data_IF_140171591765
#
_entry.id   IF_140171591765
#
_cell.length_a   1.000
_cell.length_b   1.000
_cell.length_c   1.000
_cell.angle_alpha   90.00
_cell.angle_beta   90.00
_cell.angle_gamma   90.00
#
_symmetry.space_group_name_H-M   'P 1'
#
loop_
_entity.id
_entity.type
_entity.pdbx_description
1 polymer ?
#
# COMPACT_ATOMS: atom_id res chain seq x y z
N UNK A 1 -30.20 4.57 -12.54
CA UNK A 1 -29.36 4.30 -11.51
C UNK A 1 -28.98 2.56 -11.87
N UNK A 2 -28.12 2.51 -12.72
CA UNK A 2 -28.07 1.24 -12.79
C UNK A 2 -26.27 0.78 -12.19
N UNK A 3 -27.09 -0.18 -11.05
CA UNK A 3 -25.85 -1.10 -10.45
C UNK A 3 -24.46 -1.73 -11.09
N UNK A 4 -23.33 -1.24 -10.41
CA UNK A 4 -21.98 -1.66 -10.89
C UNK A 4 -22.60 -3.30 -10.63
N UNK A 5 -22.56 -4.02 -11.81
CA UNK A 5 -22.69 -5.89 -11.50
C UNK A 5 -21.35 -6.11 -12.10
N UNK A 6 -20.95 -6.51 -10.71
CA UNK A 6 -19.87 -7.35 -10.12
C UNK A 6 -19.41 -8.50 -10.57
N UNK A 7 -18.29 -9.03 -11.12
CA UNK A 7 -17.88 -10.00 -12.02
C UNK A 7 -18.75 -11.46 -11.14
N UNK A 8 -19.61 -11.59 -12.54
CA UNK A 8 -20.26 -12.83 -11.71
C UNK A 8 -19.47 -13.99 -10.78
N UNK A 9 -20.11 -14.32 -9.62
CA UNK A 9 -19.91 -15.51 -8.84
C UNK A 9 -19.95 -16.74 -9.33
N UNK A 10 -19.21 -17.22 -10.10
CA UNK A 10 -18.75 -18.64 -10.19
C UNK A 10 -18.57 -19.32 -8.82
N UNK A 11 -19.63 -20.34 -8.63
CA UNK A 11 -19.59 -20.90 -7.38
C UNK A 11 -17.43 -21.57 -7.26
N UNK A 12 -17.34 -21.13 -6.49
CA UNK A 12 -16.10 -22.45 -6.21
C UNK A 12 -16.34 -23.45 -5.94
N UNK A 13 -16.42 -24.78 -6.67
CA UNK A 13 -16.93 -25.99 -6.71
C UNK A 13 -15.29 -26.61 -5.92
N UNK A 14 -15.80 -27.22 -4.35
CA UNK A 14 -14.39 -27.93 -3.81
C UNK A 14 -13.76 -28.78 -4.76
N UNK A 15 -12.21 -28.51 -4.99
CA UNK A 15 -11.65 -29.19 -5.93
C UNK A 15 -10.50 -29.22 -4.80
N UNK A 16 -10.32 -31.04 -4.63
CA UNK A 16 -9.72 -31.49 -3.65
C UNK A 16 -7.77 -30.65 -4.09
N UNK A 17 -7.51 -29.99 -2.85
CA UNK A 17 -6.32 -29.64 -2.36
C UNK A 17 -5.20 -30.89 -2.40
N UNK A 18 -4.92 -31.29 -3.78
CA UNK A 18 -3.60 -32.23 -3.49
C UNK A 18 -2.59 -31.48 -4.49
N UNK A 19 -1.43 -31.37 -4.31
CA UNK A 19 -0.17 -31.21 -4.56
C UNK A 19 0.06 -29.72 -5.08
N UNK A 20 0.39 -29.37 -3.93
CA UNK A 20 1.43 -27.50 -4.16
C UNK A 20 2.40 -28.40 -3.23
N UNK A 21 3.56 -27.83 -3.51
CA UNK A 21 4.38 -28.39 -3.24
C UNK A 21 4.74 -27.48 -1.44
N UNK A 22 5.66 -28.11 0.01
CA UNK A 22 5.71 -27.42 0.67
C UNK A 22 6.88 -26.48 0.53
N UNK A 23 6.77 -25.40 0.36
CA UNK A 23 8.13 -24.29 0.39
C UNK A 23 8.43 -24.69 1.67
N UNK A 24 9.88 -25.09 1.67
CA UNK A 24 10.44 -24.76 3.37
C UNK A 24 10.30 -23.05 3.82
N UNK A 25 10.27 -22.61 4.70
CA UNK A 25 10.29 -21.32 5.36
C UNK A 25 11.97 -21.26 4.55
N UNK A 26 12.00 -20.11 4.46
CA UNK A 26 13.54 -19.82 3.42
C UNK A 26 14.19 -18.76 4.40
N UNK A 27 13.50 -17.74 4.47
CA UNK A 27 14.02 -16.50 5.81
C UNK A 27 12.87 -16.02 7.04
N UNK A 28 13.36 -15.60 7.77
CA UNK A 28 13.29 -15.29 9.22
C UNK A 28 13.97 -13.76 9.10
N UNK A 29 12.19 -13.00 9.30
CA UNK A 29 12.44 -11.56 9.28
C UNK A 29 12.57 -10.92 10.93
N UNK A 30 13.51 -10.01 11.50
CA UNK A 30 13.66 -9.60 12.57
C UNK A 30 13.95 -8.23 12.65
N UNK A 31 14.21 -7.86 13.90
CA UNK A 31 14.19 -6.58 13.93
C UNK A 31 15.46 -6.14 15.00
N UNK A 32 16.36 -4.78 15.46
CA UNK A 32 16.59 -4.91 16.78
C UNK A 32 15.75 -4.48 17.97
N UNK A 33 16.31 -5.74 18.99
CA UNK A 33 15.23 -5.70 20.34
C UNK A 33 14.84 -4.51 20.90
N UNK A 34 15.82 -3.66 20.66
CA UNK A 34 15.17 -2.08 21.29
C UNK A 34 14.82 -0.83 20.27
N UNK A 35 14.46 -1.60 19.33
CA UNK A 35 14.03 -0.68 17.80
C UNK A 35 13.53 0.71 18.42
N UNK A 36 13.24 1.80 18.18
CA UNK A 36 12.44 2.96 18.36
C UNK A 36 12.45 3.90 16.87
N UNK A 37 10.89 4.46 16.64
CA UNK A 37 10.74 5.16 15.82
C UNK A 37 11.50 6.18 16.08
N UNK A 38 12.42 7.17 15.27
CA UNK A 38 13.05 8.29 15.09
C UNK A 38 12.22 9.53 14.78
N UNK A 39 12.71 10.56 15.41
CA UNK A 39 12.30 11.29 14.87
C UNK A 39 12.89 11.82 13.49
N UNK A 40 11.84 12.09 12.11
CA UNK A 40 12.66 12.03 10.89
C UNK A 40 13.15 12.82 10.48
N UNK A 41 14.31 13.19 9.50
CA UNK A 41 15.45 13.70 9.12
C UNK A 41 15.83 13.06 7.47
N UNK A 42 14.99 14.14 6.71
CA UNK A 42 15.39 14.04 5.28
C UNK A 42 16.69 14.91 4.66
N UNK A 43 16.99 15.47 5.46
CA UNK A 43 18.38 16.54 4.96
C UNK A 43 19.38 15.99 3.96
N UNK A 44 19.97 15.32 4.67
CA UNK A 44 20.68 13.58 4.27
C UNK A 44 21.13 12.34 3.42
N UNK A 45 19.20 12.48 2.53
CA UNK A 45 19.08 11.59 2.01
C UNK A 45 19.52 12.10 0.59
N UNK A 46 19.83 11.20 0.05
CA UNK A 46 20.45 10.95 -1.70
C UNK A 46 19.86 9.41 -2.79
N UNK A 47 19.78 9.41 -3.96
CA UNK A 47 19.10 8.19 -4.77
C UNK A 47 20.63 7.73 -4.32
N UNK A 48 21.48 7.78 -4.19
CA UNK A 48 23.04 6.81 -4.49
C UNK A 48 23.64 6.43 -3.19
N UNK A 49 23.00 7.17 -2.16
CA UNK A 49 22.75 6.41 -0.99
C UNK A 49 21.38 5.51 -0.22
N UNK A 50 20.96 5.79 -1.43
CA UNK A 50 19.71 4.79 -1.18
C UNK A 50 19.45 4.10 -2.06
N UNK A 51 20.58 3.50 -2.60
CA UNK A 51 20.33 2.29 -4.01
C UNK A 51 21.48 1.32 -3.55
N UNK A 52 20.67 -0.19 -3.64
CA UNK A 52 21.55 -1.35 -3.39
C UNK A 52 21.39 -2.55 -4.50
N UNK A 53 21.98 -3.38 -4.54
CA UNK A 53 22.26 -4.16 -5.29
C UNK A 53 21.28 -5.53 -4.10
N UNK A 54 20.14 -5.89 -4.84
CA UNK A 54 19.93 -6.87 -3.91
C UNK A 54 19.78 -8.24 -2.96
N UNK A 55 21.37 -9.01 -4.30
CA UNK A 55 22.32 -10.18 -3.54
C UNK A 55 23.32 -9.30 -2.04
N UNK A 56 23.19 -8.32 -1.75
CA UNK A 56 24.19 -7.28 -1.39
C UNK A 56 23.46 -6.62 0.08
N UNK A 57 22.15 -6.55 0.05
CA UNK A 57 21.22 -5.95 0.80
C UNK A 57 20.12 -6.59 1.95
N UNK A 58 20.22 -7.03 3.24
CA UNK A 58 19.69 -7.35 4.04
C UNK A 58 18.39 -6.94 4.52
N UNK A 59 17.32 -7.44 5.15
CA UNK A 59 16.23 -6.93 5.43
C UNK A 59 16.75 -6.40 6.69
N UNK A 60 17.61 -6.45 7.70
CA UNK A 60 17.71 -5.56 8.62
C UNK A 60 18.50 -4.74 8.43
N UNK A 61 19.22 -4.23 7.28
CA UNK A 61 19.79 -2.82 7.06
C UNK A 61 18.51 -2.08 5.82
N UNK A 62 17.77 -2.70 5.48
CA UNK A 62 16.30 -1.72 5.08
C UNK A 62 15.61 -1.58 6.00
N UNK A 63 15.14 -2.07 7.13
CA UNK A 63 14.50 -1.95 8.36
C UNK A 63 15.08 -1.04 8.92
N UNK A 64 16.85 -0.72 9.55
CA UNK A 64 17.30 0.15 10.30
C UNK A 64 17.33 1.07 9.46
N UNK A 65 17.16 1.52 8.19
CA UNK A 65 17.74 2.47 7.45
C UNK A 65 16.90 3.18 7.01
N UNK A 66 15.92 2.58 6.55
CA UNK A 66 14.63 3.15 5.49
C UNK A 66 13.38 2.68 6.22
N UNK A 67 12.94 1.58 6.32
CA UNK A 67 11.73 1.59 6.91
C UNK A 67 11.16 2.09 7.77
N UNK A 68 12.64 1.93 9.25
CA UNK A 68 11.92 2.67 10.42
C UNK A 68 12.55 4.13 9.96
N UNK A 69 12.92 4.42 9.28
CA UNK A 69 13.66 6.12 9.30
C UNK A 69 12.45 6.70 8.00
N UNK A 70 11.31 6.20 7.61
CA UNK A 70 10.78 6.64 6.88
C UNK A 70 11.00 7.54 5.69
N UNK A 71 12.30 6.34 5.59
CA UNK A 71 13.74 6.97 3.86
C UNK A 71 12.85 6.33 2.41
N UNK A 72 13.08 6.50 1.28
CA UNK A 72 12.75 6.29 0.17
C UNK A 72 14.06 5.26 -0.11
N UNK A 73 13.89 4.12 -0.45
CA UNK A 73 14.82 3.74 -0.94
C UNK A 73 14.80 2.24 -2.71
N UNK A 74 15.94 2.42 -3.31
CA UNK A 74 15.77 1.30 -4.56
C UNK A 74 16.83 0.13 -3.87
N UNK A 75 16.04 -0.76 -4.27
CA UNK A 75 17.03 -1.77 -4.44
C UNK A 75 16.30 -2.59 -5.99
N UNK A 76 17.96 -2.69 -6.19
CA UNK A 76 18.25 -3.26 -7.75
C UNK A 76 18.00 -5.25 -8.29
N UNK A 77 17.43 -5.08 -8.92
CA UNK A 77 17.29 -6.60 -9.59
C UNK A 77 16.68 -7.85 -8.76
N UNK A 78 15.67 -7.00 -8.60
CA UNK A 78 14.56 -8.19 -7.21
C UNK A 78 13.94 -9.25 -8.14
N UNK A 79 13.30 -8.77 -9.64
CA UNK A 79 13.03 -9.88 -10.34
C UNK A 79 13.47 -10.91 -11.15
N UNK A 80 14.68 -11.36 -10.59
CA UNK A 80 15.30 -12.58 -11.34
C UNK A 80 14.85 -13.52 -11.61
N UNK A 81 13.89 -13.92 -10.57
CA UNK A 81 13.11 -15.02 -10.17
C UNK A 81 11.92 -15.27 -10.70
N UNK A 82 11.36 -14.27 -10.89
CA UNK A 82 10.06 -14.00 -10.82
C UNK A 82 9.43 -13.98 -12.40
N UNK A 83 7.95 -15.35 -12.02
CA UNK A 83 7.69 -16.30 -13.18
C UNK A 83 7.14 -14.81 -14.56
N UNK A 84 6.55 -13.64 -14.24
CA UNK A 84 6.21 -12.61 -14.32
C UNK A 84 7.60 -11.94 -15.44
N UNK A 85 9.07 -11.73 -14.91
CA UNK A 85 10.22 -11.64 -15.91
C UNK A 85 10.23 -12.19 -16.79
N UNK A 86 10.16 -13.43 -17.17
CA UNK A 86 10.70 -14.06 -17.97
C UNK A 86 9.45 -14.48 -18.88
N UNK A 87 8.24 -14.21 -18.73
CA UNK A 87 7.04 -14.45 -19.38
C UNK A 87 6.97 -13.25 -20.03
N UNK A 88 6.58 -12.68 -19.37
CA UNK A 88 6.02 -10.74 -19.38
C UNK A 88 6.90 -10.04 -20.20
N UNK A 89 8.28 -10.21 -20.69
CA UNK A 89 9.21 -9.53 -21.16
C UNK A 89 10.09 -10.60 -22.24
N UNK A 90 10.29 -9.95 -23.15
CA UNK A 90 11.18 -9.77 -24.34
C UNK A 90 12.29 -9.13 -24.75
N UNK A 91 13.70 -9.20 -24.46
CA UNK A 91 14.76 -8.28 -24.10
C UNK A 91 14.63 -7.24 -23.27
N UNK A 92 14.11 -6.01 -23.57
CA UNK A 92 14.15 -5.26 -22.71
C UNK A 92 13.15 -4.52 -23.12
N UNK A 93 11.90 -5.24 -24.06
CA UNK A 93 10.67 -4.85 -24.12
C UNK A 93 9.65 -5.96 -23.71
N UNK A 94 8.53 -5.21 -23.45
CA UNK A 94 7.08 -6.17 -23.28
C UNK A 94 6.82 -7.18 -24.33
N UNK A 95 6.92 -8.52 -24.07
CA UNK A 95 6.12 -9.82 -24.47
C UNK A 95 4.52 -10.03 -24.93
N UNK A 96 4.36 -8.94 -25.70
CA UNK A 96 3.13 -8.90 -26.27
C UNK A 96 2.15 -10.14 -26.39
N UNK A 97 2.95 -10.78 -27.10
CA UNK A 97 2.37 -12.40 -27.80
C UNK A 97 2.10 -13.19 -26.51
N UNK A 98 3.43 -13.52 -25.54
CA UNK A 98 3.16 -14.09 -24.25
C UNK A 98 1.60 -13.95 -23.39
N UNK A 99 1.64 -12.18 -22.81
CA UNK A 99 0.89 -11.48 -22.25
C UNK A 99 -0.45 -11.58 -22.79
N UNK A 100 -0.62 -11.60 -24.52
CA UNK A 100 -1.81 -12.18 -25.22
C UNK A 100 -1.97 -13.63 -24.74
N UNK A 101 -1.27 -14.81 -24.91
CA UNK A 101 -1.88 -15.82 -24.65
C UNK A 101 -2.26 -16.17 -23.35
N UNK A 102 -1.41 -15.51 -22.19
CA UNK A 102 -1.93 -15.97 -20.84
C UNK A 102 -2.93 -15.08 -20.34
N UNK A 103 -3.35 -14.12 -21.11
CA UNK A 103 -4.35 -13.01 -19.98
C UNK A 103 -5.50 -12.73 -21.48
N UNK A 104 -5.14 -12.70 -22.61
CA UNK A 104 -5.93 -11.72 -23.53
C UNK A 104 -7.73 -11.77 -23.29
N UNK A 105 -8.23 -13.06 -22.77
CA UNK A 105 -9.70 -12.94 -22.44
C UNK A 105 -10.06 -12.34 -20.88
N UNK A 106 -9.35 -12.04 -20.25
CA UNK A 106 -9.30 -10.94 -19.09
C UNK A 106 -9.58 -9.69 -19.05
N UNK A 107 -10.54 -9.00 -18.29
CA UNK A 107 -10.95 -8.22 -18.04
C UNK A 107 -10.06 -6.71 -17.26
N UNK A 108 -9.41 -5.98 -17.93
CA UNK A 108 -9.20 -5.20 -17.30
C UNK A 108 -9.32 -4.03 -16.76
N UNK A 109 -9.57 -3.11 -15.77
CA UNK A 109 -9.44 -1.76 -15.88
C UNK A 109 -8.57 -0.51 -16.41
N UNK A 110 -9.27 0.34 -17.36
CA UNK A 110 -8.21 1.21 -18.10
C UNK A 110 -8.76 2.73 -18.05
N UNK A 111 -7.75 3.88 -17.55
CA UNK A 111 -8.10 5.18 -17.32
C UNK A 111 -8.11 5.43 -18.79
N UNK A 112 -8.52 6.83 -19.14
CA UNK A 112 -8.51 7.26 -20.22
C UNK A 112 -7.81 8.45 -20.20
N UNK A 113 -5.95 8.80 -19.62
CA UNK A 113 -5.82 9.87 -19.04
C UNK A 113 -5.68 11.46 -19.56
N UNK A 114 -6.23 11.41 -20.98
CA UNK A 114 -6.50 12.82 -21.36
C UNK A 114 -8.06 12.97 -20.88
N UNK A 115 -8.61 12.15 -20.53
CA UNK A 115 -10.50 12.69 -20.56
C UNK A 115 -10.18 12.65 -18.76
N UNK A 116 -10.25 14.22 -18.12
CA UNK A 116 -10.39 14.38 -16.46
C UNK A 116 -11.68 14.77 -16.55
N UNK A 117 -12.63 14.11 -15.63
CA UNK A 117 -13.17 14.46 -15.08
C UNK A 117 -13.58 14.60 -13.15
N UNK A 118 -13.72 15.65 -12.97
CA UNK A 118 -14.23 15.83 -11.12
C UNK A 118 -12.46 15.75 -10.88
N UNK A 119 -11.16 15.95 -11.56
CA UNK A 119 -10.08 15.76 -11.20
C UNK A 119 -9.75 14.47 -11.00
N UNK A 120 -10.20 13.48 -11.51
CA UNK A 120 -10.08 11.72 -11.65
C UNK A 120 -9.86 11.38 -13.23
N UNK A 121 -9.32 10.72 -13.42
CA UNK A 121 -9.27 9.71 -14.60
C UNK A 121 -10.51 9.19 -15.11
N UNK A 122 -11.03 9.16 -16.00
CA UNK A 122 -12.84 8.20 -16.29
C UNK A 122 -11.63 6.53 -16.37
N UNK A 123 -12.41 5.67 -15.46
CA UNK A 123 -11.85 4.25 -15.93
C UNK A 123 -13.11 3.49 -16.56
N UNK A 124 -12.86 2.68 -17.71
CA UNK A 124 -13.32 1.39 -18.15
C UNK A 124 -12.99 0.36 -18.21
N UNK A 125 -13.64 -0.85 -18.06
CA UNK A 125 -13.17 -2.05 -18.47
C UNK A 125 -13.57 -2.48 -19.70
N UNK A 126 -11.99 -3.28 -20.25
CA UNK A 126 -11.36 -3.43 -21.46
C UNK A 126 -10.82 -4.77 -21.18
N UNK A 127 -10.88 -5.40 -22.56
CA UNK A 127 -10.18 -6.80 -22.69
C UNK A 127 -8.73 -6.45 -22.59
N UNK A 128 -8.29 -7.79 -22.31
CA UNK A 128 -6.72 -7.59 -22.47
C UNK A 128 -6.16 -7.65 -23.91
N UNK A 129 -6.78 -8.19 -25.15
CA UNK A 129 -6.34 -8.24 -25.94
C UNK A 129 -6.75 -6.82 -27.01
N UNK A 130 -7.15 -5.92 -26.63
CA UNK A 130 -7.68 -5.08 -26.62
C UNK A 130 -6.70 -3.67 -26.49
N UNK A 131 -6.30 -3.78 -24.98
CA UNK A 131 -5.46 -3.29 -24.66
C UNK A 131 -3.91 -3.72 -25.00
N UNK A 132 -3.79 -4.45 -25.14
CA UNK A 132 -2.62 -4.63 -26.11
C UNK A 132 -2.66 -4.49 -27.84
N UNK A 133 -3.68 -4.72 -28.66
CA UNK A 133 -3.72 -3.65 -29.81
C UNK A 133 -3.05 -2.62 -29.67
N UNK A 134 -3.89 -1.77 -28.46
CA UNK A 134 -3.92 -0.88 -28.77
C UNK A 134 -2.34 -0.08 -28.13
N UNK A 135 -1.45 -0.68 -27.88
CA UNK A 135 -0.11 -0.51 -26.95
C UNK A 135 0.83 -0.72 -28.36
N UNK A 136 0.28 -1.49 -29.03
CA UNK A 136 0.91 -1.75 -30.46
C UNK A 136 0.75 -1.20 -31.64
N UNK A 137 -0.27 -0.33 -31.32
CA UNK A 137 -0.84 0.70 -32.44
C UNK A 137 -1.35 1.56 -31.96
N UNK A 138 -0.26 2.62 -31.81
CA UNK A 138 -0.64 4.11 -31.74
C UNK A 138 -0.95 5.14 -32.32
N UNK A 139 -1.72 4.98 -32.87
CA UNK A 139 -3.01 5.48 -33.86
C UNK A 139 -4.01 5.91 -33.38
N UNK A 140 -4.24 5.85 -32.22
CA UNK A 140 -5.11 6.41 -31.12
C UNK A 140 -5.28 7.79 -30.54
N UNK A 141 -5.94 8.97 -30.59
CA UNK A 141 -5.26 10.14 -30.14
C UNK A 141 -5.49 10.28 -28.13
N UNK A 142 -6.51 9.01 -27.70
CA UNK A 142 -6.31 8.41 -26.81
C UNK A 142 -4.90 8.01 -25.77
N UNK A 143 -4.62 8.55 -24.45
CA UNK A 143 -3.64 7.76 -23.55
C UNK A 143 -3.92 7.01 -22.85
N UNK A 144 -4.68 5.51 -22.80
CA UNK A 144 -4.28 4.40 -22.18
C UNK A 144 -3.79 4.25 -20.89
N UNK A 145 -4.53 4.14 -19.55
CA UNK A 145 -3.44 3.66 -18.80
C UNK A 145 -3.87 2.26 -17.98
N UNK A 146 -3.75 1.39 -18.20
CA UNK A 146 -3.91 0.56 -17.53
C UNK A 146 -3.61 0.09 -16.07
N UNK A 147 -4.44 0.48 -14.95
CA UNK A 147 -4.38 0.55 -13.43
C UNK A 147 -5.23 0.11 -12.23
N UNK A 148 -4.55 -0.28 -11.34
CA UNK A 148 -5.72 -1.08 -10.23
C UNK A 148 -6.26 -2.00 -10.59
N UNK A 149 -5.23 -3.26 -12.07
CA UNK A 149 -5.69 -4.19 -11.75
C UNK A 149 -5.34 -5.65 -10.83
N UNK A 150 -6.23 -5.98 -10.10
CA UNK A 150 -5.87 -7.29 -9.12
C UNK A 150 -6.17 -8.37 -9.77
N UNK A 151 -4.83 -9.03 -10.73
CA UNK A 151 -4.43 -9.88 -11.52
C UNK A 151 -4.55 -10.93 -10.84
N UNK A 152 -4.15 -10.91 -9.64
CA UNK A 152 -4.05 -12.28 -8.30
C UNK A 152 -5.62 -13.09 -8.43
N UNK A 153 -6.73 -11.95 -8.16
CA UNK A 153 -8.29 -12.03 -8.09
C UNK A 153 -8.43 -13.06 -9.08
N UNK A 154 -8.14 -12.16 -10.41
CA UNK A 154 -8.53 -13.07 -11.44
C UNK A 154 -7.81 -14.51 -11.92
N UNK A 155 -6.88 -14.72 -11.51
CA UNK A 155 -5.56 -15.38 -11.68
C UNK A 155 -5.38 -16.60 -10.41
N UNK A 156 -6.25 -16.83 -9.30
CA UNK A 156 -5.68 -17.16 -8.27
C UNK A 156 -4.50 -18.23 -7.88
N UNK A 157 -4.76 -18.74 -8.78
CA UNK A 157 -3.44 -19.72 -9.60
C UNK A 157 -1.69 -19.26 -9.78
N UNK A 158 -1.70 -18.18 -10.29
CA UNK A 158 -1.00 -17.87 -11.05
C UNK A 158 -0.21 -17.34 -10.15
N UNK A 159 1.29 -17.49 -9.81
CA UNK A 159 2.26 -17.06 -9.13
C UNK A 159 2.82 -16.65 -9.66
N UNK A 160 2.97 -15.17 -10.83
CA UNK A 160 3.78 -15.00 -11.13
C UNK A 160 4.85 -13.34 -10.88
N UNK A 161 4.44 -13.27 -9.26
CA UNK A 161 5.72 -12.93 -9.09
C UNK A 161 5.55 -13.36 -7.42
N UNK A 162 6.75 -13.12 -6.47
CA UNK A 162 6.27 -13.07 -5.10
C UNK A 162 6.79 -11.81 -4.13
N UNK A 163 6.40 -11.75 -2.83
CA UNK A 163 6.64 -10.30 -2.28
C UNK A 163 8.09 -10.65 -1.72
N UNK A 164 8.75 -9.84 -2.17
CA UNK A 164 10.46 -9.34 -1.64
C UNK A 164 10.50 -9.48 -0.44
N UNK A 165 11.76 -10.29 0.52
CA UNK A 165 12.05 -10.22 2.11
C UNK A 165 11.60 -8.96 2.59
N UNK A 166 12.11 -7.87 2.18
CA UNK A 166 12.16 -6.34 2.38
C UNK A 166 10.54 -5.98 2.99
N UNK A 167 9.34 -6.74 2.00
CA UNK A 167 8.49 -5.84 2.19
C UNK A 167 7.24 -7.12 2.90
N UNK A 168 7.80 -7.96 3.60
CA UNK A 168 6.94 -9.03 4.03
C UNK A 168 6.48 -8.72 5.33
N UNK A 169 6.92 -8.15 5.91
CA UNK A 169 6.23 -7.18 7.00
C UNK A 169 4.87 -6.81 6.63
N UNK A 170 3.77 -7.33 6.28
CA UNK A 170 2.84 -6.63 5.71
C UNK A 170 1.02 -6.99 6.03
N UNK A 171 0.69 -6.18 7.17
CA UNK A 171 -0.33 -6.31 8.30
C UNK A 171 -1.87 -6.14 7.56
N UNK A 172 -1.92 -5.41 6.20
CA UNK A 172 -2.93 -5.41 4.95
C UNK A 172 -2.72 -6.37 4.58
N UNK A 173 -2.12 -6.98 3.97
CA UNK A 173 -1.84 -8.37 3.60
C UNK A 173 -2.84 -9.26 4.38
N UNK A 174 -2.30 -9.44 5.31
CA UNK A 174 -2.09 -10.77 6.32
C UNK A 174 -3.81 -10.03 7.24
N UNK A 175 -4.26 -9.14 7.04
CA UNK A 175 -5.56 -9.09 7.26
C UNK A 175 -6.59 -9.25 6.33
N UNK A 176 -5.95 -9.03 4.66
CA UNK A 176 -6.88 -9.25 4.15
C UNK A 176 -7.22 -10.22 3.79
N UNK A 177 -5.96 -11.54 3.73
CA UNK A 177 -6.13 -12.85 3.33
C UNK A 177 -6.54 -13.39 4.20
N UNK A 178 -6.69 -13.19 5.84
CA UNK A 178 -7.68 -14.16 6.87
C UNK A 178 -8.53 -13.84 6.67
N UNK A 179 -8.86 -12.61 5.96
CA UNK A 179 -10.38 -12.26 6.34
C UNK A 179 -11.46 -12.47 4.97
N UNK A 180 -10.91 -12.54 3.88
CA UNK A 180 -11.16 -12.51 2.74
C UNK A 180 -11.29 -11.38 1.91
N UNK A 181 -10.88 -10.85 2.42
CA UNK A 181 -11.05 -8.85 2.14
C UNK A 181 -10.52 -8.29 0.71
N UNK A 182 -10.73 -7.56 -0.10
CA UNK A 182 -10.13 -7.06 -1.28
C UNK A 182 -8.98 -5.43 -0.69
N UNK A 183 -7.53 -5.66 -1.79
CA UNK A 183 -7.15 -4.69 -1.09
C UNK A 183 -7.61 -2.99 -1.98
N UNK A 184 -7.66 -2.40 -1.06
CA UNK A 184 -8.68 -0.77 -1.25
C UNK A 184 -7.68 -0.28 -2.53
N UNK A 185 -8.87 0.69 -3.48
CA UNK A 185 -8.36 1.32 -4.53
C UNK A 185 -7.84 2.88 -3.98
N UNK A 186 -7.03 3.31 -5.02
CA UNK A 186 -6.79 5.06 -4.86
C UNK A 186 -6.47 5.38 -6.56
N UNK A 187 -7.00 6.76 -6.68
CA UNK A 187 -6.39 7.68 -7.79
C UNK A 187 -5.09 8.52 -7.33
N UNK A 188 -4.90 10.05 -7.91
CA UNK A 188 -3.86 10.38 -7.60
C UNK A 188 -3.43 11.16 -5.90
N UNK A 189 -2.71 10.96 -5.24
CA UNK A 189 -2.08 10.24 -4.06
C UNK A 189 -1.52 10.56 -3.06
N UNK A 190 -1.23 11.23 -1.84
CA UNK A 190 -0.56 9.79 -1.19
C UNK A 190 -1.02 8.55 -1.07
N UNK A 191 0.00 7.69 -0.85
CA UNK A 191 -0.58 6.54 -0.65
C UNK A 191 -1.79 6.02 0.37
N UNK A 192 -2.72 5.47 -0.38
CA UNK A 192 -3.83 4.94 0.33
C UNK A 192 -3.59 4.96 1.75
N UNK A 193 -4.19 5.46 3.17
CA UNK A 193 -4.05 5.30 4.48
C UNK A 193 -3.21 6.18 4.52
N UNK A 194 -1.88 6.90 3.68
CA UNK A 194 -0.98 7.47 4.30
C UNK A 194 0.31 6.35 4.40
N UNK A 195 -0.03 4.96 3.79
CA UNK A 195 0.49 3.77 3.96
C UNK A 195 1.67 3.77 3.62
N UNK A 196 2.74 3.00 3.62
CA UNK A 196 4.01 2.50 2.65
C UNK A 196 3.34 2.07 1.48
N UNK A 197 4.10 2.14 0.18
CA UNK A 197 4.14 1.62 -0.84
C UNK A 197 5.40 1.07 -1.56
N UNK A 198 5.63 -0.61 -2.15
CA UNK A 198 6.47 -0.64 -3.01
C UNK A 198 5.95 -0.31 -4.38
N UNK A 199 6.89 -0.41 -5.15
CA UNK A 199 6.34 -0.70 -6.96
C UNK A 199 7.91 -1.10 -7.48
N UNK A 200 7.70 -2.92 -8.12
CA UNK A 200 8.57 -3.25 -8.37
C UNK A 200 8.51 -3.45 -10.00
N UNK A 201 9.22 -2.81 -10.39
CA UNK A 201 9.71 -2.59 -11.86
C UNK A 201 9.74 -3.36 -13.29
N UNK A 202 8.72 -4.69 -13.73
CA UNK A 202 8.81 -5.57 -14.33
C UNK A 202 9.80 -5.55 -15.82
N UNK A 203 9.51 -4.57 -16.31
CA UNK A 203 9.85 -4.30 -17.82
C UNK A 203 9.72 -2.70 -17.62
N UNK A 204 10.32 -1.97 -18.64
CA UNK A 204 10.34 -0.08 -19.00
C UNK A 204 11.22 0.28 -18.45
N UNK A 205 10.76 1.88 -18.09
CA UNK A 205 11.44 2.72 -17.63
C UNK A 205 11.04 3.97 -17.05
N UNK A 206 10.81 4.07 -15.84
CA UNK A 206 9.64 4.97 -14.60
C UNK A 206 11.02 6.20 -13.94
N UNK A 207 10.00 7.58 -14.22
CA UNK A 207 10.87 8.77 -13.59
C UNK A 207 10.10 9.09 -12.21
N UNK A 208 10.69 9.03 -11.15
CA UNK A 208 9.89 9.22 -10.15
C UNK A 208 10.35 10.76 -9.58
N UNK A 209 9.25 11.60 -9.82
CA UNK A 209 9.49 12.68 -8.58
C UNK A 209 9.01 12.34 -7.25
N UNK A 210 9.64 12.72 -5.61
CA UNK A 210 9.08 12.68 -4.53
C UNK A 210 9.85 13.62 -3.93
N UNK A 211 8.72 13.91 -2.92
CA UNK A 211 8.85 15.22 -1.70
C UNK A 211 8.76 14.53 -0.13
N UNK A 212 9.81 15.26 0.24
CA UNK A 212 9.75 14.99 1.57
C UNK A 212 8.61 15.24 2.40
N UNK A 213 8.13 14.78 3.05
CA UNK A 213 7.01 15.14 3.73
C UNK A 213 6.69 16.42 4.61
N UNK A 214 5.30 17.22 4.43
CA UNK A 214 5.78 18.21 4.41
C UNK A 214 5.79 19.63 3.50
N UNK A 215 6.89 18.66 2.22
CA UNK A 215 7.68 19.85 1.11
C UNK A 215 6.24 20.05 0.48
N UNK A 216 5.40 19.25 0.26
CA UNK A 216 4.35 19.39 -1.20
C UNK A 216 3.07 20.31 -0.14
N UNK A 217 3.53 21.07 1.18
CA UNK A 217 2.58 22.27 1.42
C UNK A 217 3.15 23.29 0.63
N UNK A 218 4.18 23.55 -0.06
CA UNK A 218 4.55 24.52 -0.78
C UNK A 218 3.72 24.67 -2.09
N UNK A 219 3.25 23.58 -2.72
CA UNK A 219 2.99 23.58 -4.09
C UNK A 219 1.40 23.61 -4.01
N UNK A 220 0.71 24.04 -2.61
CA UNK A 220 -0.77 24.02 -2.41
C UNK A 220 -0.66 25.35 -3.18
N UNK A 221 -2.18 25.58 -3.62
CA UNK A 221 -2.59 26.66 -4.16
C UNK A 221 -3.36 27.71 -2.60
N UNK A 222 -4.01 28.73 -2.77
CA UNK A 222 -4.46 29.60 -2.03
C UNK A 222 -5.98 28.61 -1.49
N UNK A 223 -5.90 27.48 -2.14
CA UNK A 223 -7.64 26.90 -1.84
C UNK A 223 -6.82 25.61 -0.74
N UNK A 224 -5.69 25.22 -1.20
CA UNK A 224 -5.24 23.94 -0.34
C UNK A 224 -4.94 22.88 -1.13
N UNK A 225 -5.22 23.14 -2.77
CA UNK A 225 -5.22 21.94 -3.59
C UNK A 225 -3.73 22.02 -4.06
N UNK A 226 -3.49 21.08 -4.40
CA UNK A 226 -1.90 20.26 -5.00
C UNK A 226 -2.09 20.33 -6.30
N UNK A 227 -1.02 20.66 -7.45
CA UNK A 227 -1.54 21.06 -8.84
C UNK A 227 -0.99 19.15 -9.33
N UNK A 228 -2.23 19.54 -10.14
CA UNK A 228 -1.98 18.09 -10.85
C UNK A 228 -0.77 17.40 -11.44
N UNK A 229 -0.01 18.59 -12.28
CA UNK A 229 1.71 18.18 -12.55
C UNK A 229 2.36 18.97 -11.68
N UNK A 230 3.43 18.44 -11.22
CA UNK A 230 4.62 19.61 -10.71
C UNK A 230 5.33 19.86 -12.26
N UNK A 231 5.97 21.01 -12.25
CA UNK A 231 6.93 21.81 -12.90
C UNK A 231 7.94 22.59 -12.57
N UNK A 232 8.87 21.52 -12.38
CA UNK A 232 10.56 21.94 -11.64
C UNK A 232 10.27 23.95 -11.97
N UNK A 233 10.29 24.36 -13.20
CA UNK A 233 10.69 25.49 -14.06
C UNK A 233 9.79 26.56 -13.12
N UNK A 234 8.55 26.36 -12.34
CA UNK A 234 7.52 27.07 -12.21
C UNK A 234 7.66 27.56 -10.55
N UNK A 235 8.38 27.13 -9.96
CA UNK A 235 8.82 26.88 -8.13
C UNK A 235 10.25 27.04 -7.66
N UNK A 236 10.21 28.15 -7.34
CA UNK A 236 11.66 27.96 -6.60
C UNK A 236 11.53 27.67 -5.07
N UNK A 237 12.76 27.37 -4.52
CA UNK A 237 12.92 26.76 -2.92
C UNK A 237 11.81 25.59 -2.55
N UNK A 238 11.73 24.56 -3.52
CA UNK A 238 11.05 23.23 -3.44
C UNK A 238 12.40 22.54 -3.41
N UNK A 239 12.10 21.64 -2.27
CA UNK A 239 13.31 20.50 -2.26
C UNK A 239 12.39 18.97 -2.73
N UNK A 240 12.93 18.51 -3.85
CA UNK A 240 12.40 17.07 -4.55
C UNK A 240 13.61 16.35 -4.79
N UNK A 241 13.27 15.15 -5.29
CA UNK A 241 14.51 13.92 -5.50
C UNK A 241 13.66 13.46 -7.06
N UNK A 242 14.80 13.12 -7.83
CA UNK A 242 14.48 12.19 -8.78
C UNK A 242 14.88 11.00 -8.77
N UNK A 243 14.17 10.44 -8.98
CA UNK A 243 14.42 8.51 -9.28
C UNK A 243 14.30 7.93 -10.40
N UNK A 244 15.20 7.76 -11.22
CA UNK A 244 15.36 6.51 -12.29
C UNK A 244 15.13 4.90 -11.75
N UNK A 245 13.71 4.46 -11.93
CA UNK A 245 13.30 3.33 -11.52
C UNK A 245 13.64 2.39 -13.02
N UNK A 246 14.63 1.04 -12.82
CA UNK A 246 15.23 0.54 -14.46
C UNK A 246 14.37 -0.35 -14.25
N UNK A 247 14.53 -1.51 -15.41
CA UNK A 247 13.56 -2.76 -15.16
C UNK A 247 14.81 -3.62 -13.42
N UNK A 248 14.09 -4.34 -13.29
CA UNK A 248 14.03 -5.22 -12.24
C UNK A 248 13.93 -4.20 -10.95
N UNK A 249 13.83 -3.10 -11.10
CA UNK A 249 14.28 -2.65 -9.55
C UNK A 249 13.00 -2.57 -8.77
N UNK A 250 12.93 -2.70 -7.56
CA UNK A 250 11.92 -2.21 -6.81
C UNK A 250 12.24 -0.68 -5.64
N UNK A 251 11.52 0.08 -6.04
CA UNK A 251 11.12 1.25 -5.29
C UNK A 251 10.38 1.42 -4.44
N UNK A 252 10.92 1.56 -2.74
CA UNK A 252 10.25 1.69 -1.27
C UNK A 252 10.03 3.42 -1.55
N UNK A 253 8.81 3.61 -1.46
CA UNK A 253 7.66 4.95 -1.33
C UNK A 253 7.73 4.42 0.50
N UNK A 254 8.10 5.98 1.18
CA UNK A 254 7.66 5.47 2.53
C UNK A 254 6.46 6.62 2.71
N UNK A 255 5.60 6.54 3.75
CA UNK A 255 4.36 7.24 4.50
C UNK A 255 4.63 8.44 4.49
N UNK A 256 3.74 9.94 4.00
CA UNK A 256 3.96 11.09 3.70
C UNK A 256 4.46 11.49 2.62
N UNK A 257 5.01 10.32 1.89
CA UNK A 257 6.26 10.90 0.63
C UNK A 257 5.09 11.17 -0.83
N UNK A 258 4.65 12.22 -0.68
CA UNK A 258 4.07 12.87 -2.05
C UNK A 258 5.14 12.68 -2.98
N UNK A 259 4.20 12.05 -4.42
CA UNK A 259 5.22 11.94 -5.56
C UNK A 259 4.61 11.41 -6.59
N UNK A 260 5.33 11.90 -8.32
CA UNK A 260 4.53 11.86 -9.27
C UNK A 260 5.19 10.78 -10.39
N UNK A 261 5.02 10.05 -11.01
CA UNK A 261 5.38 9.31 -11.90
C UNK A 261 5.23 9.63 -13.21
N UNK A 262 6.46 9.22 -14.35
CA UNK A 262 6.22 9.35 -15.73
C UNK A 262 6.56 7.89 -15.98
N UNK A 263 6.07 7.40 -16.85
CA UNK A 263 6.62 5.86 -17.77
C UNK A 263 7.75 6.63 -19.15
N UNK A 264 8.53 6.63 -19.14
CA UNK A 264 9.27 6.45 -19.80
C UNK A 264 9.74 5.44 -20.95
N UNK A 265 9.12 4.50 -21.20
CA UNK A 265 8.53 3.77 -22.37
C UNK A 265 7.99 2.93 -21.85
N UNK A 266 7.06 2.13 -22.68
CA UNK A 266 6.02 0.73 -22.06
C UNK A 266 6.84 -0.07 -20.88
N UNK A 267 5.65 0.16 -19.86
CA UNK A 267 5.84 -0.46 -18.68
C UNK A 267 5.40 -1.05 -17.93
N UNK A 268 5.99 -2.34 -17.38
CA UNK A 268 4.90 -3.10 -17.01
C UNK A 268 5.19 -2.81 -14.91
N UNK A 269 4.83 -2.76 -14.06
CA UNK A 269 4.85 -2.93 -12.22
C UNK A 269 4.13 -3.64 -12.16
N UNK A 270 4.45 -3.99 -10.40
CA UNK A 270 3.88 -4.81 -9.43
C UNK A 270 4.10 -4.28 -8.68
N UNK A 271 2.49 -3.09 -8.10
CA UNK A 271 2.79 -2.47 -7.05
C UNK A 271 1.63 -2.70 -5.43
N UNK A 272 2.27 -2.40 -4.24
CA UNK A 272 1.70 -2.82 -3.32
C UNK A 272 1.62 -1.64 -2.15
N UNK A 273 -0.03 -1.52 -1.61
CA UNK A 273 0.75 -0.62 -0.47
C UNK A 273 0.87 -1.82 0.68
N UNK A 274 0.83 -0.76 2.00
CA UNK A 274 1.66 -1.70 3.18
C UNK A 274 1.17 -0.98 4.29
N UNK A 275 0.96 -1.40 5.53
CA UNK A 275 1.04 -1.05 6.46
C UNK A 275 1.55 -2.10 7.58
N UNK A 276 2.89 -1.57 8.48
CA UNK A 276 3.38 -2.71 9.65
C UNK A 276 3.19 -1.40 11.01
N UNK A 277 4.04 -1.93 12.12
CA UNK A 277 4.37 -1.43 13.04
C UNK A 277 5.54 0.17 12.89
N UNK A 278 6.04 0.27 12.12
CA UNK A 278 6.60 1.33 11.30
C UNK A 278 5.94 2.79 11.14
N UNK A 279 4.56 2.40 10.46
CA UNK A 279 3.96 3.36 10.34
C UNK A 279 2.58 3.74 10.89
N UNK A 280 2.14 2.65 11.47
CA UNK A 280 0.95 2.74 11.92
C UNK A 280 0.50 3.93 12.64
N UNK A 281 1.46 4.68 13.33
CA UNK A 281 1.21 6.00 14.42
C UNK A 281 1.24 6.86 13.11
N UNK A 282 1.64 6.97 12.08
CA UNK A 282 1.46 7.55 10.81
C UNK A 282 0.33 7.37 10.21
N UNK A 283 -0.56 6.08 10.09
CA UNK A 283 -1.72 5.81 9.69
C UNK A 283 -2.76 6.73 10.47
N UNK A 284 -2.97 6.43 11.66
CA UNK A 284 -3.46 6.89 12.96
C UNK A 284 -3.73 7.77 12.72
N UNK A 285 -2.75 8.84 12.36
CA UNK A 285 -2.97 10.36 12.56
C UNK A 285 -3.53 10.96 11.32
N UNK A 286 -3.10 10.82 10.44
CA UNK A 286 -3.72 10.79 9.43
C UNK A 286 -5.30 10.64 8.89
N UNK A 287 -5.61 9.50 9.42
CA UNK A 287 -7.27 9.22 9.93
C UNK A 287 -7.96 10.42 11.15
N UNK A 288 -7.03 10.12 11.91
CA UNK A 288 -7.38 11.28 12.74
C UNK A 288 -7.55 12.67 12.73
N UNK A 289 -6.88 13.38 11.38
CA UNK A 289 -6.55 14.13 10.90
C UNK A 289 -7.70 14.49 9.83
N UNK A 290 -8.16 13.42 9.43
CA UNK A 290 -8.79 13.62 7.66
C UNK A 290 -10.32 13.27 8.69
N UNK A 291 -10.59 13.14 9.43
CA UNK A 291 -12.07 13.10 10.27
C UNK A 291 -12.30 14.46 10.73
N UNK A 292 -11.11 15.28 11.59
CA UNK A 292 -10.89 16.02 11.85
C UNK A 292 -11.93 17.48 10.50
N UNK A 293 -11.22 17.23 9.39
CA UNK A 293 -11.71 17.87 8.04
C UNK A 293 -12.68 17.92 7.54
N UNK A 294 -13.52 15.68 7.60
CA UNK A 294 -14.94 15.66 7.22
C UNK A 294 -15.65 16.50 8.52
N UNK A 295 -15.49 16.47 10.10
CA UNK A 295 -16.63 17.19 10.72
C UNK A 295 -16.42 18.86 10.75
N UNK A 296 -15.33 19.26 9.97
CA UNK A 296 -15.26 20.76 9.71
C UNK A 296 -16.23 21.42 8.14
N UNK A 297 -16.18 20.15 7.34
CA UNK A 297 -16.87 20.73 5.94
C UNK A 297 -17.85 19.93 5.90
N UNK A 298 -19.12 19.47 7.22
CA UNK A 298 -20.08 19.26 7.47
C UNK A 298 -20.58 19.91 8.81
N UNK A 299 -19.67 20.67 9.36
CA UNK A 299 -20.11 21.99 10.43
C UNK A 299 -21.83 22.46 10.62
N UNK A 300 -22.59 22.70 9.61
CA UNK A 300 -23.58 22.34 9.72
C UNK A 300 -24.30 21.75 9.90
N UNK A 301 -23.92 20.42 9.96
CA UNK A 301 -24.69 19.10 10.19
C UNK A 301 -24.86 18.72 11.70
N UNK A 302 -23.77 19.71 12.26
CA UNK A 302 -23.32 19.00 13.72
C UNK A 302 -24.24 19.02 14.81
N UNK A 303 -25.47 19.57 14.57
CA UNK A 303 -26.65 19.71 15.55
C UNK A 303 -27.57 18.55 15.60
N UNK A 304 -27.52 17.61 14.46
CA UNK A 304 -28.12 16.32 13.85
C UNK A 304 -27.64 15.23 14.55
N UNK A 305 -28.56 14.53 15.00
CA UNK A 305 -28.09 12.88 15.77
C UNK A 305 -27.29 12.29 14.52
N UNK A 306 -27.23 12.28 12.98
CA UNK A 306 -26.41 11.67 12.34
C UNK A 306 -25.14 11.95 12.28
N UNK A 307 -24.80 13.03 12.47
CA UNK A 307 -23.66 13.67 12.38
C UNK A 307 -22.20 12.97 12.38
N UNK A 308 -22.43 12.31 13.75
CA UNK A 308 -21.69 11.17 13.85
C UNK A 308 -21.27 10.27 12.86
N UNK A 309 -22.21 9.86 12.23
CA UNK A 309 -22.32 8.97 11.25
C UNK A 309 -21.74 9.26 9.99
N UNK A 310 -22.79 10.36 9.44
CA UNK A 310 -21.87 10.64 8.08
C UNK A 310 -20.75 11.23 8.39
N UNK A 311 -19.94 11.72 9.47
CA UNK A 311 -18.59 11.79 9.68
C UNK A 311 -17.91 10.57 9.41
N UNK A 312 -17.94 9.20 9.60
CA UNK A 312 -17.58 8.06 9.64
C UNK A 312 -18.19 7.79 8.36
N UNK A 313 -19.19 8.15 7.74
CA UNK A 313 -19.67 7.71 6.34
C UNK A 313 -18.71 8.22 4.93
N UNK A 314 -18.24 9.55 5.28
CA UNK A 314 -17.50 10.27 4.45
C UNK A 314 -16.23 9.74 4.58
N UNK A 315 -15.60 10.06 5.77
CA UNK A 315 -14.00 9.29 5.80
C UNK A 315 -14.11 8.36 5.29
N UNK A 316 -14.66 6.96 5.45
CA UNK A 316 -14.92 5.95 4.73
C UNK A 316 -14.79 5.92 3.21
N UNK A 317 -15.10 6.67 2.85
CA UNK A 317 -15.35 7.07 1.36
C UNK A 317 -13.69 7.97 0.92
N UNK A 318 -13.38 8.77 1.48
CA UNK A 318 -12.23 9.70 0.92
C UNK A 318 -11.35 9.34 1.71
N UNK A 319 -10.92 8.74 2.99
CA UNK A 319 -9.41 7.76 3.48
C UNK A 319 -9.71 6.47 3.27
N UNK A 320 -10.61 5.80 2.58
CA UNK A 320 -10.71 4.24 2.42
C UNK A 320 -11.55 3.60 3.83
N UNK A 321 -11.15 3.83 5.05
CA UNK A 321 -11.29 3.62 6.06
C UNK A 321 -11.99 4.49 7.30
N UNK A 322 -12.62 3.95 8.21
CA UNK A 322 -13.81 4.34 8.88
C UNK A 322 -12.73 4.04 10.51
N UNK A 323 -13.47 4.84 11.65
CA UNK A 323 -12.81 4.31 13.02
C UNK A 323 -12.80 3.01 13.35
N UNK A 324 -14.11 2.22 12.81
CA UNK A 324 -14.24 1.35 13.39
C UNK A 324 -13.45 -0.18 13.06
N UNK A 325 -13.40 0.54 11.66
CA UNK A 325 -12.47 -1.07 10.28
C UNK A 325 -10.90 -0.26 10.95
N UNK A 326 -10.27 0.58 11.37
CA UNK A 326 -9.02 0.87 11.80
C UNK A 326 -8.81 0.50 13.07
N UNK A 327 -9.85 0.41 14.15
CA UNK A 327 -9.98 -0.22 15.41
C UNK A 327 -9.79 -1.61 14.99
N UNK A 328 -10.62 -2.16 13.77
CA UNK A 328 -10.64 -3.73 13.93
C UNK A 328 -9.91 -4.37 13.63
N UNK A 329 -8.95 -3.41 12.84
CA UNK A 329 -7.79 -4.15 11.95
C UNK A 329 -6.34 -4.11 13.08
N UNK A 330 -6.43 -3.07 13.91
CA UNK A 330 -5.66 -2.97 14.73
C UNK A 330 -5.63 -4.01 16.12
N UNK A 331 -7.20 -4.21 16.35
CA UNK A 331 -7.42 -6.01 17.15
C UNK A 331 -6.89 -7.08 16.94
N UNK A 332 -7.53 -6.99 14.92
CA UNK A 332 -6.83 -8.43 14.56
C UNK A 332 -5.41 -8.47 14.42
N UNK A 333 -4.64 -7.38 13.82
CA UNK A 333 -3.00 -7.55 14.26
C UNK A 333 -2.71 -7.93 15.61
N UNK A 334 -3.25 -7.49 16.62
CA UNK A 334 -2.64 -7.59 17.86
C UNK A 334 -2.92 -8.90 18.49
N UNK A 335 -3.87 -9.22 18.00
CA UNK A 335 -4.52 -10.98 18.54
C UNK A 335 -3.78 -11.89 17.28
N UNK A 336 -3.29 -11.69 16.54
CA UNK A 336 -2.28 -12.64 16.04
C UNK A 336 -1.11 -12.78 16.13
N UNK A 337 -0.40 -11.12 16.79
CA UNK A 337 0.86 -11.21 17.43
C UNK A 337 1.05 -11.66 18.45
N UNK A 338 0.14 -11.67 19.50
CA UNK A 338 -0.10 -12.42 21.29
C UNK A 338 -0.64 -13.99 20.49
N UNK A 339 -1.50 -14.34 19.68
CA UNK A 339 -1.52 -15.50 19.74
C UNK A 339 0.26 -16.79 19.06
N UNK A 340 0.56 -15.77 18.04
CA UNK A 340 1.93 -16.08 17.83
C UNK A 340 2.90 -16.10 18.80
N UNK A 341 3.12 -15.31 19.36
CA UNK A 341 3.53 -15.25 21.02
C UNK A 341 3.82 -16.82 22.04
N UNK A 342 2.54 -16.98 21.90
CA UNK A 342 1.71 -18.44 22.57
C UNK A 342 2.47 -19.54 21.54
N UNK A 343 3.04 -19.56 20.68
CA UNK A 343 3.09 -20.63 19.37
C UNK A 343 2.43 -21.12 18.18
N UNK A 344 1.72 -20.11 18.29
CA UNK A 344 0.82 -20.33 16.33
C UNK A 344 2.10 -19.43 15.71
N UNK A 345 1.48 -20.37 14.67
CA UNK A 345 2.70 -20.35 13.18
C UNK A 345 2.42 -18.65 12.59
N UNK A 346 4.13 -18.45 12.59
CA UNK A 346 4.48 -17.18 12.71
C UNK A 346 4.86 -16.91 11.16
N UNK A 347 4.51 -17.76 10.26
CA UNK A 347 4.35 -17.68 8.91
C UNK A 347 3.95 -16.96 8.11
N UNK A 348 4.53 -16.07 7.16
CA UNK A 348 3.54 -15.17 6.64
C UNK A 348 4.48 -14.97 4.83
N UNK A 349 3.52 -14.83 4.00
CA UNK A 349 4.04 -15.39 2.56
C UNK A 349 4.16 -16.44 2.23
N UNK A 350 4.16 -17.88 2.96
CA UNK A 350 4.35 -18.92 2.82
C UNK A 350 5.92 -19.04 2.28
N UNK A 351 6.64 -18.16 3.13
CA UNK A 351 8.31 -18.36 2.47
C UNK A 351 8.82 -17.69 3.92
N UNK A 352 8.13 -16.75 4.49
CA UNK A 352 9.36 -16.01 5.42
C UNK A 352 8.18 -16.07 6.51
N UNK A 353 9.27 -16.30 8.21
CA UNK A 353 8.56 -16.35 9.05
C UNK A 353 9.26 -14.98 10.06
N UNK A 354 8.35 -14.98 11.16
CA UNK A 354 8.05 -13.75 11.90
C UNK A 354 8.94 -13.86 13.03
N UNK A 355 10.40 -13.35 13.26
CA UNK A 355 10.91 -13.88 14.68
C UNK A 355 9.95 -13.04 16.03
N UNK A 356 10.44 -13.47 16.98
CA UNK A 356 10.07 -12.58 18.47
C UNK A 356 10.22 -11.13 18.70
N UNK A 357 11.27 -10.91 17.90
CA UNK A 357 11.89 -9.39 18.31
C UNK A 357 11.16 -9.01 17.35
N UNK A 358 10.59 -9.09 16.11
CA UNK A 358 9.63 -8.12 14.96
C UNK A 358 8.11 -8.08 15.72
N UNK A 359 7.78 -9.73 16.34
CA UNK A 359 6.40 -9.43 16.77
C UNK A 359 6.13 -8.59 17.97
N UNK A 360 7.18 -8.61 19.12
CA UNK A 360 7.36 -7.34 20.11
C UNK A 360 7.66 -6.01 19.92
N UNK A 361 8.12 -6.19 18.81
CA UNK A 361 8.29 -4.64 18.05
C UNK A 361 6.80 -4.30 17.62
N UNK A 362 5.89 -5.15 17.03
CA UNK A 362 4.57 -4.75 16.41
C UNK A 362 3.97 -4.54 17.68
N UNK A 363 3.68 -5.45 19.00
CA UNK A 363 3.46 -5.47 19.74
C UNK A 363 3.20 -3.80 20.55
N UNK A 364 4.60 -3.58 20.97
CA UNK A 364 4.94 -2.14 21.63
C UNK A 364 4.24 -0.89 20.73
N UNK A 365 4.29 -0.94 18.98
CA UNK A 365 3.47 0.15 18.56
C UNK A 365 2.24 0.26 18.29
N UNK A 366 1.45 -1.32 18.54
CA UNK A 366 0.35 -1.18 18.51
C UNK A 366 -0.23 -1.01 19.86
N UNK A 367 0.27 -0.83 20.80
CA UNK A 367 0.33 -0.61 22.44
C UNK A 367 -0.06 0.83 22.29
N UNK A 368 0.91 1.96 21.80
CA UNK A 368 1.10 3.06 21.44
C UNK A 368 -0.03 3.62 20.66
N UNK A 369 -0.29 3.38 19.45
CA UNK A 369 -1.38 4.07 18.77
C UNK A 369 -2.82 3.39 19.76
N UNK A 370 -2.72 2.59 20.06
CA UNK A 370 -4.00 1.74 20.88
C UNK A 370 -4.15 3.04 22.18
N UNK A 371 -3.10 3.75 22.78
CA UNK A 371 -2.97 4.26 23.76
C UNK A 371 -3.69 5.83 23.03
N UNK A 372 -2.94 6.34 22.17
CA UNK A 372 -3.49 7.80 21.72
C UNK A 372 -4.73 7.35 20.76
N UNK A 373 -5.47 5.92 20.55
CA UNK A 373 -7.16 6.25 20.31
C UNK A 373 -8.01 6.39 21.68
N UNK A 374 -7.36 5.58 22.50
CA UNK A 374 -8.33 5.70 23.61
C UNK A 374 -8.26 7.37 24.28
N UNK A 375 -7.77 8.36 24.16
CA UNK A 375 -7.10 9.54 24.75
C UNK A 375 -7.71 10.10 23.51
N UNK A 376 -8.25 9.76 22.50
CA UNK A 376 -9.10 10.78 21.51
C UNK A 376 -10.44 10.68 22.21
N UNK A 377 -10.69 12.47 21.39
CA UNK A 377 -12.09 12.51 22.11
C UNK A 377 -13.59 11.88 21.19
N UNK A 378 -13.43 11.56 20.23
CA UNK A 378 -14.09 10.33 19.32
C UNK A 378 -14.24 9.33 19.89
N UNK A 379 -13.26 8.72 20.89
CA UNK A 379 -13.20 7.52 21.76
C UNK A 379 -14.15 7.92 23.01
N UNK A 380 -13.90 9.25 23.48
CA UNK A 380 -14.43 9.29 24.70
C UNK A 380 -16.18 9.80 24.82
N UNK A 381 -16.79 10.04 23.58
CA UNK A 381 -17.81 10.65 23.16
C UNK A 381 -18.91 10.28 22.33
N UNK A 382 -18.33 9.21 21.30
CA UNK A 382 -19.06 9.14 20.59
C UNK A 382 -20.07 7.95 19.94
N UNK A 383 -19.38 6.73 21.20
CA UNK A 383 -19.54 5.11 21.11
C UNK A 383 -19.45 4.54 19.22
N UNK A 384 -18.72 5.26 19.26
CA UNK A 384 -18.15 4.55 17.54
C UNK A 384 -17.39 3.39 17.68
N UNK A 385 -16.98 2.85 18.59
CA UNK A 385 -16.38 1.72 18.61
C UNK A 385 -17.49 0.52 19.63
N UNK A 386 -18.71 0.94 19.62
CA UNK A 386 -19.71 0.31 20.80
C UNK A 386 -19.75 -1.33 21.33
N UNK A 387 -19.73 -1.92 20.05
CA UNK A 387 -19.47 -3.80 20.09
C UNK A 387 -17.89 -3.95 20.39
N UNK A 388 -16.63 -3.25 19.70
CA UNK A 388 -15.80 -3.33 20.09
C UNK A 388 -14.92 -2.76 21.38
N UNK A 389 -15.36 -2.11 21.99
CA UNK A 389 -14.87 -1.02 22.86
C UNK A 389 -14.33 -1.84 23.90
N UNK A 390 -15.33 -2.66 24.60
CA UNK A 390 -14.67 -3.69 25.68
C UNK A 390 -13.43 -4.53 25.07
N UNK A 391 -13.72 -5.33 23.97
CA UNK A 391 -12.53 -5.91 23.17
C UNK A 391 -11.42 -5.01 23.20
N UNK A 392 -11.54 -4.12 22.85
CA UNK A 392 -10.06 -2.91 22.32
C UNK A 392 -9.28 -2.64 24.07
N UNK A 393 -10.51 -2.43 25.04
CA UNK A 393 -9.90 -1.98 26.38
C UNK A 393 -8.75 -3.37 26.86
N UNK A 394 -9.67 -4.37 26.47
CA UNK A 394 -9.12 -6.03 27.20
C UNK A 394 -7.90 -6.09 26.61
N UNK A 395 -7.78 -5.93 25.32
CA UNK A 395 -6.68 -6.57 24.10
C UNK A 395 -5.59 -5.42 24.82
N UNK A 396 -5.73 -4.00 25.30
CA UNK A 396 -5.22 -3.20 24.94
C UNK A 396 -4.29 -3.71 26.68
N UNK A 397 -4.99 -3.96 27.21
CA UNK A 397 -4.39 -3.88 28.82
C UNK A 397 -3.59 -5.76 29.00
N UNK A 398 -3.93 -6.53 27.63
CA UNK A 398 -3.21 -7.85 27.58
C UNK A 398 -1.96 -7.34 27.21
N UNK A 399 -2.00 -6.38 26.63
CA UNK A 399 -0.64 -6.18 25.54
C UNK A 399 0.35 -5.25 26.44
N UNK A 400 -0.21 -4.03 27.49
CA UNK A 400 0.28 -3.86 28.68
C UNK A 400 1.04 -4.60 29.84
N UNK A 401 0.31 -6.35 30.17
CA UNK A 401 0.75 -6.89 30.64
C UNK A 401 2.04 -7.34 30.27
N UNK A 402 1.99 -7.64 29.18
CA UNK A 402 3.46 -8.65 28.83
C UNK A 402 4.28 -7.30 27.84
N UNK A 403 4.02 -5.97 28.03
CA UNK A 403 5.26 -5.68 27.32
C UNK A 403 5.71 -5.03 29.05
N UNK A 404 5.22 -4.44 29.94
CA UNK A 404 5.43 -4.03 31.16
C UNK A 404 6.21 -4.94 31.85
#
# INVERSE_FOLDING_TARGET
MDGYKLCSEKKVTDINSKNIMSENINFEIQCPLNAEIPEYDYGDWSVEKATFQEANFEFIDFFNNFMLKNLPCVIKNVTDNWKCSQEWVQGDQINYEGLTELYADFVAPVADCKNIQFNSQCKSDMKMYEYINYLKNLSDDRILYLKDWHLRRCAPNDYFYEVPKYFASDWLNEFAIDNNEDDFMTPLHEDVYCSYSWSVNVVGRKKWILFPPGEEEKLKDSLGNLPLLFEPEKLQNITYFEIIQEKGDALFVPSGWHHQVFNESHTISVNHNWINACNIEIVWRALAHSLLVVENQIEECKGTPEFPADCQLILKSHFGMDFMAFATFLLYIAKKRLAQLQGNSCEVFKKYSLDTSIIKFDLKNLLKVMNLIVEHPIFLESNILSSKEEEFKQVREELKSILL
#
